data_IF_726731791862
#
_entry.id   IF_726731791862
#
_cell.length_a   1.000
_cell.length_b   1.000
_cell.length_c   1.000
_cell.angle_alpha   90.00
_cell.angle_beta   90.00
_cell.angle_gamma   90.00
#
_symmetry.space_group_name_H-M   'P 1'
#
loop_
_entity.id
_entity.type
_entity.pdbx_description
1 polymer ?
#
# COMPACT_ATOMS: atom_id res chain seq x y z
N UNK A 1 15.49 7.75 4.99
CA UNK A 1 15.00 7.22 4.08
C UNK A 1 13.55 7.46 3.68
N UNK A 2 12.67 7.65 4.63
CA UNK A 2 11.16 7.60 4.28
C UNK A 2 11.18 8.62 2.92
N UNK A 3 11.38 9.83 4.02
CA UNK A 3 11.52 10.99 3.45
C UNK A 3 11.88 11.53 1.89
N UNK A 4 12.97 10.81 1.52
CA UNK A 4 13.73 10.60 0.19
C UNK A 4 12.91 9.92 -0.46
N UNK A 5 12.12 8.42 -0.33
CA UNK A 5 11.59 7.99 -1.04
C UNK A 5 10.14 8.94 -1.32
N UNK A 6 9.59 9.55 -0.36
CA UNK A 6 8.24 10.46 -0.84
C UNK A 6 8.93 11.49 -1.54
N UNK A 7 9.90 11.68 -1.91
CA UNK A 7 9.89 13.22 -2.59
C UNK A 7 10.17 12.75 -3.99
N UNK A 8 11.35 11.31 -3.95
CA UNK A 8 11.18 10.29 -5.57
C UNK A 8 9.76 10.27 -6.16
N UNK A 9 8.90 9.35 -5.38
CA UNK A 9 7.69 9.26 -5.65
C UNK A 9 6.45 10.24 -6.20
N UNK A 10 7.02 11.92 -5.36
CA UNK A 10 6.69 13.26 -6.22
C UNK A 10 7.25 13.36 -7.27
N UNK A 11 8.25 12.73 -7.81
CA UNK A 11 8.27 13.24 -9.32
C UNK A 11 7.30 12.76 -10.23
N UNK A 12 7.08 13.88 -10.94
CA UNK A 12 6.12 13.35 -12.54
C UNK A 12 6.80 12.13 -13.40
N UNK A 13 8.17 12.27 -13.58
CA UNK A 13 8.45 10.97 -14.05
C UNK A 13 8.06 9.56 -13.57
N UNK A 14 8.74 9.52 -12.48
CA UNK A 14 7.91 8.45 -11.46
C UNK A 14 6.72 8.40 -11.24
N UNK A 15 6.20 9.29 -11.26
CA UNK A 15 4.42 9.36 -10.76
C UNK A 15 4.14 8.41 -12.60
N UNK A 16 4.29 9.14 -13.39
CA UNK A 16 4.08 8.50 -15.11
C UNK A 16 4.76 7.33 -15.31
N UNK A 17 5.74 6.62 -14.14
CA UNK A 17 6.35 5.44 -14.75
C UNK A 17 5.58 4.35 -13.80
N UNK A 18 5.12 4.80 -13.14
CA UNK A 18 3.88 4.19 -12.21
C UNK A 18 2.32 4.02 -12.45
N UNK A 19 1.75 5.02 -13.02
CA UNK A 19 0.77 4.93 -13.41
C UNK A 19 0.65 3.96 -14.99
N UNK A 20 2.08 3.76 -15.73
CA UNK A 20 1.63 2.95 -17.19
C UNK A 20 2.11 1.36 -16.69
N UNK A 21 2.10 1.33 -14.88
CA UNK A 21 2.12 0.29 -14.62
C UNK A 21 0.53 -0.26 -14.25
N UNK A 22 -0.24 0.69 -14.02
CA UNK A 22 -1.30 0.74 -13.31
C UNK A 22 -1.54 0.91 -11.54
N UNK A 23 0.01 1.44 -11.03
CA UNK A 23 0.47 2.18 -9.78
C UNK A 23 0.16 3.47 -9.43
N UNK A 24 -1.07 3.76 -8.76
CA UNK A 24 -0.71 5.05 -7.90
C UNK A 24 0.18 5.37 -6.86
N UNK A 25 1.36 6.69 -6.41
CA UNK A 25 2.10 7.03 -5.74
C UNK A 25 1.24 7.46 -4.59
N UNK A 26 1.31 7.06 -3.14
CA UNK A 26 0.70 7.74 -2.05
C UNK A 26 1.38 8.36 -1.31
N UNK A 27 3.10 8.08 -1.02
CA UNK A 27 3.74 8.53 -0.37
C UNK A 27 3.86 9.05 1.52
N UNK A 28 3.15 8.37 1.73
CA UNK A 28 2.41 7.51 3.63
C UNK A 28 3.88 7.88 4.12
N UNK A 29 3.42 8.71 5.32
CA UNK A 29 4.45 8.44 6.77
C UNK A 29 4.57 7.13 6.84
N UNK A 30 5.38 6.41 7.57
CA UNK A 30 5.43 5.16 8.79
C UNK A 30 4.62 4.91 9.58
N UNK A 31 4.32 5.63 10.07
CA UNK A 31 3.14 5.62 11.14
C UNK A 31 1.54 5.07 9.99
N UNK A 32 1.32 6.12 9.62
CA UNK A 32 0.09 6.14 8.18
C UNK A 32 0.15 4.30 7.55
N UNK A 33 1.12 3.90 7.18
CA UNK A 33 1.98 2.57 6.75
C UNK A 33 1.26 1.77 7.29
N UNK A 34 2.26 1.90 9.29
CA UNK A 34 1.83 0.73 9.90
C UNK A 34 0.01 1.03 10.19
N UNK A 35 -0.65 2.08 10.23
CA UNK A 35 -2.08 1.82 10.07
C UNK A 35 -2.83 1.11 9.46
N UNK A 36 -2.21 1.30 8.00
CA UNK A 36 -2.98 0.58 6.97
C UNK A 36 -2.95 -0.63 6.99
N UNK A 37 -1.57 -1.29 7.29
CA UNK A 37 -1.39 -2.32 7.28
C UNK A 37 -2.29 -3.32 8.15
N UNK A 38 -2.73 -2.82 9.49
CA UNK A 38 -3.24 -3.36 10.45
C UNK A 38 -5.04 -3.11 10.00
N UNK A 39 -5.24 -2.03 9.74
CA UNK A 39 -6.56 -1.91 9.10
C UNK A 39 -6.74 -3.35 7.79
N UNK A 40 -6.12 -3.38 6.77
CA UNK A 40 -6.23 -4.28 5.81
C UNK A 40 -6.12 -5.87 6.39
N UNK A 41 -5.04 -5.79 7.00
CA UNK A 41 -5.06 -7.91 8.12
C UNK A 41 -5.96 -7.81 9.07
N UNK A 42 -7.11 -6.83 9.53
CA UNK A 42 -7.95 -6.59 10.00
C UNK A 42 -9.21 -7.24 9.44
N UNK A 43 -9.47 -6.39 7.73
CA UNK A 43 -10.52 -6.66 7.35
C UNK A 43 -10.02 -7.96 6.36
N UNK A 44 -9.43 -8.01 5.58
CA UNK A 44 -8.89 -9.39 4.67
C UNK A 44 -8.76 -10.64 5.94
N UNK A 45 -8.79 -10.23 7.06
CA UNK A 45 -8.40 -12.03 8.39
C UNK A 45 -9.95 -12.13 8.80
N UNK A 46 -11.14 -11.06 8.38
CA UNK A 46 -12.37 -11.37 8.51
C UNK A 46 -13.02 -12.12 7.61
N UNK A 47 -12.84 -11.89 6.17
CA UNK A 47 -13.13 -11.98 4.82
C UNK A 47 -12.71 -13.83 4.87
N UNK A 48 -11.51 -14.00 5.02
CA UNK A 48 -11.09 -15.45 4.97
C UNK A 48 -11.96 -15.92 6.17
N UNK A 49 -11.96 -15.88 7.15
CA UNK A 49 -12.55 -16.37 8.74
C UNK A 49 -14.31 -16.62 7.68
N UNK A 50 -14.93 -15.61 7.13
CA UNK A 50 -16.61 -15.76 7.32
C UNK A 50 -16.65 -16.29 5.57
N UNK A 51 -16.05 -16.17 4.53
CA UNK A 51 -15.56 -17.10 3.31
C UNK A 51 -15.49 -19.06 3.66
N UNK A 52 -14.72 -19.00 4.74
CA UNK A 52 -13.71 -20.24 4.77
C UNK A 52 -12.59 -20.73 4.11
N UNK A 53 -12.25 -19.73 3.75
CA UNK A 53 -10.53 -19.52 2.81
C UNK A 53 -9.89 -20.21 3.54
N UNK A 54 -9.24 -21.88 2.82
CA UNK A 54 -8.15 -22.25 3.58
C UNK A 54 -6.68 -22.13 3.36
N UNK A 55 -5.50 -21.75 3.63
CA UNK A 55 -4.24 -22.07 3.32
C UNK A 55 -4.34 -23.66 2.03
N UNK A 56 -3.28 -23.61 1.14
CA UNK A 56 -3.46 -25.21 0.57
C UNK A 56 -2.08 -25.73 1.39
#
# INVERSE_FOLDING_TARGET
>A
LNAELVKVLRSTEVGEQLARLGAVPVGDTPEQFGAFVKAESARWGKIIKDLGIKPE
#
